data_IF_033620769614
#
_entry.id   IF_033620769614
#
_cell.length_a   1.000
_cell.length_b   1.000
_cell.length_c   1.000
_cell.angle_alpha   90.00
_cell.angle_beta   90.00
_cell.angle_gamma   90.00
#
_symmetry.space_group_name_H-M   'P 1'
#
loop_
_entity.id
_entity.type
_entity.pdbx_description
1 polymer ?
#
# COMPACT_ATOMS: atom_id res chain seq x y z
N UNK A 1 -80.25 -10.97 -23.87
CA UNK A 1 -79.54 -11.47 -22.56
C UNK A 1 -78.59 -11.49 -22.81
N UNK A 2 -77.37 -10.44 -22.04
CA UNK A 2 -76.06 -10.56 -22.78
C UNK A 2 -75.35 -11.26 -21.30
N UNK A 3 -74.38 -12.03 -21.73
CA UNK A 3 -73.26 -12.50 -20.36
C UNK A 3 -71.77 -12.85 -21.41
N UNK A 4 -71.14 -11.81 -21.07
CA UNK A 4 -69.81 -11.72 -21.89
C UNK A 4 -68.74 -12.82 -21.57
N UNK A 5 -68.34 -13.12 -22.77
CA UNK A 5 -67.12 -14.41 -22.68
C UNK A 5 -65.69 -14.18 -21.93
N UNK A 6 -65.32 -13.97 -21.16
CA UNK A 6 -64.30 -13.63 -20.52
C UNK A 6 -62.97 -14.08 -21.43
N UNK A 7 -62.20 -13.94 -22.06
CA UNK A 7 -60.74 -14.15 -22.27
C UNK A 7 -59.50 -13.89 -21.35
N UNK A 8 -59.18 -14.98 -20.78
CA UNK A 8 -58.51 -15.08 -20.05
C UNK A 8 -56.60 -15.03 -20.23
N UNK A 9 -55.96 -13.82 -20.17
CA UNK A 9 -55.03 -13.64 -20.44
C UNK A 9 -53.86 -14.46 -20.01
N UNK A 10 -53.12 -15.28 -20.33
CA UNK A 10 -51.97 -15.91 -19.26
C UNK A 10 -50.58 -14.53 -19.57
N UNK A 11 -50.17 -14.23 -18.70
CA UNK A 11 -49.29 -13.87 -18.10
C UNK A 11 -48.38 -14.53 -17.61
N UNK A 12 -47.87 -14.71 -18.94
CA UNK A 12 -46.09 -15.68 -18.17
C UNK A 12 -44.87 -14.52 -17.76
N UNK A 13 -44.97 -14.41 -16.30
CA UNK A 13 -44.14 -13.84 -16.18
C UNK A 13 -42.63 -14.53 -15.68
N UNK A 14 -41.75 -13.97 -16.85
CA UNK A 14 -40.46 -14.36 -16.92
C UNK A 14 -39.72 -14.05 -15.84
N UNK A 15 -39.52 -15.20 -15.00
CA UNK A 15 -38.72 -14.73 -14.02
C UNK A 15 -37.11 -14.60 -14.36
N UNK A 16 -36.96 -12.97 -14.53
CA UNK A 16 -35.78 -12.78 -14.89
C UNK A 16 -34.42 -12.95 -13.41
N UNK A 17 -33.63 -13.81 -13.49
CA UNK A 17 -32.57 -14.03 -12.83
C UNK A 17 -31.80 -12.81 -13.13
N UNK A 18 -31.43 -12.01 -12.39
CA UNK A 18 -30.82 -11.02 -12.08
C UNK A 18 -29.80 -12.06 -11.52
N UNK A 19 -28.28 -12.17 -12.39
CA UNK A 19 -27.46 -12.85 -11.75
C UNK A 19 -26.32 -11.36 -11.54
N UNK A 20 -26.36 -10.95 -10.00
CA UNK A 20 -25.81 -9.94 -9.80
C UNK A 20 -24.58 -10.16 -9.79
N UNK A 21 -22.97 -10.14 -10.64
CA UNK A 21 -21.95 -10.09 -10.90
C UNK A 21 -21.44 -9.70 -9.57
N UNK A 22 -20.62 -10.55 -8.70
CA UNK A 22 -20.08 -9.85 -7.33
C UNK A 22 -19.24 -9.22 -8.19
N UNK A 23 -19.07 -7.93 -7.50
CA UNK A 23 -17.53 -7.12 -7.89
C UNK A 23 -16.62 -8.11 -7.57
N UNK A 24 -15.73 -7.88 -8.40
CA UNK A 24 -14.37 -9.07 -8.29
C UNK A 24 -13.64 -8.08 -7.38
N UNK A 25 -13.36 -9.22 -6.37
CA UNK A 25 -12.47 -8.32 -5.01
C UNK A 25 -11.20 -7.84 -5.66
N UNK A 26 -11.02 -6.37 -5.18
CA UNK A 26 -10.13 -5.87 -6.28
C UNK A 26 -8.28 -6.49 -5.64
N UNK A 27 -7.83 -6.81 -6.93
CA UNK A 27 -6.27 -7.11 -7.02
C UNK A 27 -5.50 -5.93 -6.78
N UNK A 28 -5.90 -4.64 -6.48
CA UNK A 28 -5.19 -3.58 -5.97
C UNK A 28 -4.69 -3.67 -4.83
N UNK A 29 -3.19 -3.79 -4.80
CA UNK A 29 -2.03 -3.66 -3.65
C UNK A 29 -2.94 -2.70 -2.86
N UNK A 30 -2.67 -2.84 -1.41
CA UNK A 30 -3.32 -1.86 -0.42
C UNK A 30 -2.17 -2.29 0.72
N UNK A 31 -1.84 -0.88 1.46
CA UNK A 31 -1.19 -0.93 2.21
C UNK A 31 0.33 -1.34 2.09
N UNK A 32 0.76 -0.53 0.94
CA UNK A 32 2.76 -0.88 0.54
C UNK A 32 3.13 -0.28 1.23
N UNK A 33 4.34 -0.72 2.03
CA UNK A 33 4.94 -0.05 3.10
C UNK A 33 6.56 -0.69 2.76
N UNK A 34 7.48 0.38 2.72
CA UNK A 34 9.17 0.31 2.45
C UNK A 34 9.28 0.18 3.71
N UNK A 35 10.39 -0.76 3.79
CA UNK A 35 11.36 -1.35 4.80
C UNK A 35 12.12 -1.63 4.73
N UNK A 36 12.89 -2.21 5.63
CA UNK A 36 14.24 -2.87 6.27
C UNK A 36 15.08 -1.91 4.63
N UNK A 37 15.04 -0.40 4.53
CA UNK A 37 16.00 0.21 3.50
C UNK A 37 17.93 0.09 3.63
N UNK A 38 18.42 -0.49 3.18
CA UNK A 38 19.41 -0.53 3.51
C UNK A 38 20.80 0.30 2.57
N UNK A 39 21.93 -0.08 2.41
CA UNK A 39 22.55 0.62 1.42
C UNK A 39 22.37 -0.18 0.31
N UNK A 40 22.17 -1.58 -0.09
CA UNK A 40 21.83 -2.52 -1.50
C UNK A 40 20.87 -2.77 -1.34
N UNK A 41 19.87 -2.94 -0.46
CA UNK A 41 18.64 -3.43 -0.35
C UNK A 41 17.68 -2.62 0.10
N UNK A 42 16.25 -3.00 -0.27
CA UNK A 42 15.15 -2.57 0.52
C UNK A 42 13.86 -3.80 0.40
N UNK A 43 12.95 -3.86 1.38
CA UNK A 43 11.59 -4.55 1.24
C UNK A 43 10.81 -3.89 0.40
N UNK A 44 9.65 -4.64 0.04
CA UNK A 44 8.20 -3.52 -0.67
C UNK A 44 7.18 -4.50 -0.34
N UNK A 45 6.04 -4.50 0.75
CA UNK A 45 5.27 -5.42 1.58
C UNK A 45 4.25 -4.81 0.91
N UNK A 46 2.92 -5.50 0.69
CA UNK A 46 1.26 -5.31 0.61
C UNK A 46 0.49 -6.37 0.61
N UNK A 47 -0.70 -5.83 0.49
CA UNK A 47 -1.83 -6.90 0.46
C UNK A 47 -2.60 -6.58 -0.93
N UNK A 48 -3.50 -7.70 -1.08
CA UNK A 48 -4.05 -8.00 -1.83
C UNK A 48 -5.99 -8.05 -1.55
N UNK A 49 -6.77 -8.24 -2.03
CA UNK A 49 -8.38 -8.27 -1.51
C UNK A 49 -8.67 -9.69 -2.19
N UNK A 50 -7.44 -10.56 -3.18
CA UNK A 50 -7.59 -11.93 -3.42
C UNK A 50 -6.03 -12.48 -3.56
N UNK A 51 -5.83 -13.75 -3.73
CA UNK A 51 -4.34 -14.57 -3.77
C UNK A 51 -4.20 -14.28 -5.06
N UNK A 52 -2.97 -13.83 -5.31
CA UNK A 52 -2.89 -13.41 -6.43
C UNK A 52 -1.00 -13.75 -6.27
N UNK A 53 0.26 -14.04 -7.61
CA UNK A 53 1.50 -13.88 -7.42
C UNK A 53 1.62 -12.35 -7.66
N UNK A 54 2.81 -11.70 -6.36
CA UNK A 54 3.15 -10.72 -6.25
C UNK A 54 4.91 -10.56 -7.14
N UNK A 55 5.08 -9.07 -7.53
CA UNK A 55 6.50 -8.87 -8.04
C UNK A 55 6.54 -7.56 -7.70
N UNK A 56 7.85 -7.15 -7.39
CA UNK A 56 8.63 -5.88 -7.74
C UNK A 56 9.19 -5.85 -8.83
N UNK A 57 9.73 -4.91 -9.75
CA UNK A 57 10.03 -4.45 -11.04
C UNK A 57 10.51 -2.91 -10.91
N UNK A 58 11.25 -3.19 -10.82
CA UNK A 58 12.23 -1.71 -11.32
C UNK A 58 12.35 -1.07 -12.17
N UNK A 59 12.75 0.26 -13.11
CA UNK A 59 12.52 1.08 -14.05
C UNK A 59 14.00 0.10 -14.72
N UNK A 60 14.80 -0.42 -14.38
CA UNK A 60 16.26 -0.61 -14.82
C UNK A 60 15.49 -1.92 -15.52
N UNK A 61 14.49 -2.54 -15.10
CA UNK A 61 13.70 -4.28 -15.70
C UNK A 61 13.85 -5.19 -14.69
N UNK A 62 14.89 -5.12 -14.30
CA UNK A 62 15.13 -6.09 -13.10
C UNK A 62 13.93 -6.53 -12.29
N UNK A 63 13.50 -7.50 -12.20
CA UNK A 63 12.07 -8.05 -11.55
C UNK A 63 12.52 -9.07 -10.19
N UNK A 64 11.88 -8.50 -9.30
CA UNK A 64 12.26 -9.95 -7.73
C UNK A 64 10.45 -10.08 -7.41
N UNK A 65 10.99 -11.11 -7.32
CA UNK A 65 9.71 -12.06 -6.78
C UNK A 65 9.17 -11.78 -4.72
N UNK A 66 8.19 -12.40 -4.77
CA UNK A 66 7.84 -12.74 -3.09
C UNK A 66 8.66 -13.70 -2.73
N UNK A 67 9.35 -13.37 -1.36
CA UNK A 67 10.44 -14.06 -0.75
C UNK A 67 9.84 -15.50 -0.42
N UNK A 68 8.59 -16.34 -0.88
CA UNK A 68 8.45 -17.55 -0.43
C UNK A 68 8.65 -18.21 -1.79
N UNK A 69 8.48 -17.68 -3.33
CA UNK A 69 8.82 -17.90 -4.32
C UNK A 69 8.14 -17.19 -5.10
N UNK A 70 8.62 -17.53 -6.85
CA UNK A 70 8.16 -17.03 -8.17
C UNK A 70 6.76 -17.27 -7.82
N UNK A 71 6.26 -18.52 -7.79
CA UNK A 71 4.33 -18.89 -8.37
C UNK A 71 4.01 -18.93 -6.79
N UNK A 72 4.39 -17.76 -5.21
CA UNK A 72 3.66 -17.77 -4.34
C UNK A 72 2.31 -16.85 -4.75
N UNK A 73 1.24 -17.83 -4.50
CA UNK A 73 -0.07 -16.67 -4.51
C UNK A 73 -0.68 -16.66 -3.32
N UNK A 74 -1.24 -15.32 -2.84
CA UNK A 74 -1.46 -14.77 -1.69
C UNK A 74 -2.01 -13.56 -1.33
N UNK A 75 -2.82 -13.35 -0.06
CA UNK A 75 -3.00 -11.78 -0.23
C UNK A 75 -2.16 -10.98 0.74
N UNK A 76 -1.06 -11.85 1.07
CA UNK A 76 -0.09 -10.85 1.42
C UNK A 76 1.11 -11.02 0.77
N UNK A 77 2.31 -9.99 0.30
CA UNK A 77 3.37 -9.83 -0.29
C UNK A 77 4.47 -9.54 0.59
N UNK A 78 5.77 -10.03 0.25
CA UNK A 78 7.03 -9.27 0.64
C UNK A 78 8.05 -9.51 -0.68
N UNK A 79 8.58 -9.01 -0.71
CA UNK A 79 9.73 -8.84 -2.05
C UNK A 79 10.87 -8.12 -1.70
N UNK A 80 11.53 -9.11 -1.43
CA UNK A 80 13.11 -8.16 -1.15
C UNK A 80 14.15 -8.12 -2.54
N UNK A 81 13.74 -6.86 -2.33
CA UNK A 81 14.69 -6.29 -3.80
C UNK A 81 16.50 -6.01 -2.90
N UNK A 82 17.13 -6.48 -3.52
CA UNK A 82 18.72 -6.60 -4.27
C UNK A 82 19.51 -6.37 -4.56
N UNK A 83 20.88 -6.06 -4.74
CA UNK A 83 21.54 -5.27 -5.78
C UNK A 83 21.54 -4.18 -6.16
N UNK A 84 20.83 -3.18 -5.29
CA UNK A 84 20.84 -1.71 -5.76
C UNK A 84 21.93 -1.10 -5.24
N UNK A 85 22.37 -0.09 -6.49
CA UNK A 85 23.05 1.18 -5.68
C UNK A 85 22.79 1.51 -4.03
N UNK A 86 24.12 1.91 -3.61
CA UNK A 86 24.27 2.63 -2.45
C UNK A 86 23.82 4.12 -2.79
N UNK A 87 23.04 4.80 -1.42
CA UNK A 87 22.73 6.50 -1.67
C UNK A 87 22.53 7.05 -3.26
N UNK A 88 21.34 5.76 -3.82
CA UNK A 88 20.80 6.48 -4.45
C UNK A 88 19.03 6.14 -4.79
N UNK A 89 17.95 6.93 -5.44
CA UNK A 89 17.00 6.75 -5.68
C UNK A 89 16.28 5.37 -6.64
N UNK A 90 16.43 4.49 -6.44
CA UNK A 90 15.80 3.50 -7.09
C UNK A 90 13.91 3.78 -7.39
N UNK A 91 13.58 3.38 -9.04
CA UNK A 91 12.29 3.60 -9.17
C UNK A 91 11.58 2.24 -9.20
N UNK A 92 10.58 1.88 -9.13
CA UNK A 92 10.08 0.34 -9.07
C UNK A 92 8.62 0.80 -9.19
N UNK A 93 7.79 -0.33 -9.68
CA UNK A 93 6.59 -0.68 -10.05
C UNK A 93 6.42 -2.04 -8.80
N UNK A 94 4.63 -1.91 -8.92
CA UNK A 94 4.54 -3.63 -8.41
C UNK A 94 3.60 -4.06 -9.43
N UNK A 95 4.01 -5.18 -9.57
CA UNK A 95 3.68 -6.28 -10.63
C UNK A 95 2.27 -7.00 -9.42
N UNK A 96 0.80 -7.34 -9.56
CA UNK A 96 -0.39 -7.88 -8.90
C UNK A 96 -0.76 -8.52 -9.47
N UNK A 97 -0.99 -10.01 -9.74
CA UNK A 97 -1.35 -11.06 -10.62
C UNK A 97 -0.99 -10.48 -12.25
N UNK A 98 -1.63 -10.10 -13.63
CA UNK A 98 -1.54 -9.59 -14.19
C UNK A 98 -1.60 -8.08 -14.66
N UNK A 99 -1.57 -7.37 -13.45
CA UNK A 99 -1.24 -5.76 -13.54
C UNK A 99 -0.78 -5.10 -13.33
N UNK A 100 -0.13 -4.26 -14.18
CA UNK A 100 1.03 -3.49 -12.77
C UNK A 100 0.51 -2.09 -12.31
N UNK A 101 0.56 -1.49 -10.77
CA UNK A 101 0.55 -0.60 -10.26
C UNK A 101 1.78 0.14 -10.03
N UNK A 102 0.97 1.33 -9.94
CA UNK A 102 2.26 2.64 -9.99
C UNK A 102 2.01 3.43 -8.95
N UNK A 103 2.50 4.07 -8.51
CA UNK A 103 2.11 5.53 -7.80
C UNK A 103 1.16 6.63 -8.31
N UNK A 104 0.22 6.90 -8.44
CA UNK A 104 -0.74 7.88 -8.82
C UNK A 104 0.07 8.48 -10.53
N UNK A 105 0.07 7.40 -11.34
CA UNK A 105 0.70 7.54 -12.21
C UNK A 105 2.55 7.52 -12.48
N UNK A 106 2.90 7.76 -11.60
CA UNK A 106 4.76 7.96 -11.32
C UNK A 106 4.78 6.51 -10.92
N UNK A 107 6.41 6.06 -10.99
CA UNK A 107 7.00 5.03 -10.22
C UNK A 107 7.19 5.06 -8.47
N UNK A 108 7.06 4.43 -7.91
CA UNK A 108 7.19 4.48 -6.44
C UNK A 108 8.78 4.46 -6.52
N UNK A 109 8.97 5.53 -5.29
CA UNK A 109 10.59 5.57 -5.31
C UNK A 109 10.85 5.16 -3.90
N UNK A 110 12.35 4.64 -3.76
CA UNK A 110 13.29 4.75 -2.34
C UNK A 110 14.87 4.91 -2.86
N UNK A 111 15.15 5.61 -1.77
CA UNK A 111 16.39 6.01 -1.27
C UNK A 111 17.31 4.88 -1.10
N UNK A 112 18.25 4.53 -1.06
CA UNK A 112 19.09 3.52 -0.66
C UNK A 112 20.04 4.67 0.30
N UNK A 113 20.43 4.04 1.48
CA UNK A 113 21.02 4.20 2.79
C UNK A 113 23.11 4.31 2.36
N UNK A 114 23.51 4.72 3.13
CA UNK A 114 25.26 4.30 2.85
C UNK A 114 25.61 3.09 3.24
N UNK A 115 26.58 2.76 3.19
CA UNK A 115 27.24 1.22 3.85
C UNK A 115 27.32 1.65 4.89
N UNK A 116 26.96 0.76 5.95
CA UNK A 116 27.35 1.57 7.89
C UNK A 116 28.27 0.33 8.13
N UNK A 117 29.44 0.29 8.87
CA UNK A 117 29.30 -1.09 9.79
C UNK A 117 28.37 -1.81 11.04
N UNK A 118 27.94 -2.98 11.02
CA UNK A 118 27.41 -3.54 12.19
C UNK A 118 27.43 -2.79 12.98
N UNK A 119 26.09 -2.80 13.18
CA UNK A 119 25.32 -2.25 15.20
C UNK A 119 26.03 -3.37 15.96
N UNK A 120 26.00 -2.86 17.02
CA UNK A 120 25.82 -4.05 18.43
C UNK A 120 24.17 -4.37 17.90
N UNK A 121 24.27 -6.20 18.26
CA UNK A 121 23.37 -6.52 18.54
C UNK A 121 22.30 -6.50 19.50
N UNK A 122 20.93 -6.16 19.37
CA UNK A 122 19.78 -5.98 19.92
C UNK A 122 18.71 -6.51 19.42
N UNK A 123 18.77 -7.98 19.94
CA UNK A 123 17.84 -8.55 19.47
C UNK A 123 16.44 -8.99 20.48
N UNK A 124 15.61 -8.61 19.83
CA UNK A 124 13.87 -9.10 20.68
C UNK A 124 13.55 -10.26 19.59
N UNK A 125 12.42 -11.12 20.38
CA UNK A 125 11.60 -11.88 20.26
C UNK A 125 10.15 -11.64 20.71
N UNK A 126 9.47 -12.27 19.69
CA UNK A 126 8.03 -12.29 20.80
C UNK A 126 6.84 -13.37 19.66
N UNK A 127 5.88 -13.48 19.42
CA UNK A 127 4.83 -14.45 18.83
C UNK A 127 3.55 -13.87 18.53
N UNK A 128 3.56 -14.35 16.99
CA UNK A 128 2.29 -13.47 16.91
C UNK A 128 1.15 -14.82 16.56
N UNK A 129 -0.27 -14.08 16.86
CA UNK A 129 -1.54 -15.39 16.66
C UNK A 129 -2.78 -15.03 16.11
N UNK A 130 -3.00 -15.93 15.72
CA UNK A 130 -4.64 -15.46 14.79
C UNK A 130 -6.07 -15.55 16.02
N UNK A 131 -6.60 -14.98 15.53
CA UNK A 131 -8.09 -14.59 16.52
C UNK A 131 -8.15 -16.13 16.74
N UNK A 132 -8.19 -17.19 16.62
CA UNK A 132 -8.54 -18.49 17.12
C UNK A 132 -7.52 -19.12 18.03
N UNK A 133 -6.94 -18.39 18.50
CA UNK A 133 -5.33 -19.14 19.16
C UNK A 133 -4.77 -19.64 17.99
N UNK A 134 -4.55 -19.75 16.62
CA UNK A 134 -3.49 -20.65 16.09
C UNK A 134 -2.06 -19.65 16.11
N UNK A 135 -1.17 -20.51 15.74
CA UNK A 135 0.28 -19.96 15.28
C UNK A 135 -0.07 -18.87 14.35
N UNK A 136 -0.40 -17.64 13.87
CA UNK A 136 -0.15 -17.04 12.63
C UNK A 136 1.17 -17.42 11.94
N UNK A 137 1.08 -17.58 10.40
CA UNK A 137 1.74 -17.70 8.83
C UNK A 137 1.24 -16.49 8.16
N UNK A 138 2.27 -16.48 7.56
CA UNK A 138 1.74 -15.77 5.81
C UNK A 138 1.90 -14.14 6.49
N UNK A 139 2.76 -13.88 7.73
CA UNK A 139 2.30 -12.77 8.60
C UNK A 139 3.20 -11.72 8.28
N UNK A 140 2.90 -10.47 8.12
CA UNK A 140 4.22 -9.40 7.88
C UNK A 140 3.94 -8.78 8.99
N UNK A 141 5.62 -8.40 9.26
CA UNK A 141 5.77 -7.46 11.03
C UNK A 141 6.24 -6.54 10.58
N UNK A 142 5.93 -5.38 10.83
CA UNK A 142 6.66 -4.08 10.95
C UNK A 142 6.63 -4.02 12.27
N UNK A 143 8.29 -3.14 12.06
CA UNK A 143 8.78 -2.55 13.58
C UNK A 143 9.11 -0.86 13.61
N UNK A 144 8.55 -0.13 14.28
CA UNK A 144 8.75 0.79 14.17
C UNK A 144 9.48 1.98 15.58
N UNK A 145 10.39 2.23 16.27
CA UNK A 145 10.87 2.75 16.75
C UNK A 145 10.53 4.29 16.96
N UNK A 146 9.56 4.40 18.29
CA UNK A 146 9.26 6.46 18.31
C UNK A 146 10.48 6.80 19.25
N UNK A 147 11.05 8.23 18.64
CA UNK A 147 11.91 8.84 19.98
C UNK A 147 11.02 10.04 20.00
N UNK A 148 11.27 11.18 21.07
CA UNK A 148 11.25 12.37 21.31
C UNK A 148 11.29 13.42 19.80
N UNK A 149 12.41 12.98 18.99
CA UNK A 149 12.99 13.79 18.19
C UNK A 149 12.86 13.24 16.20
N UNK A 150 12.14 12.02 16.54
CA UNK A 150 11.17 11.30 15.16
C UNK A 150 11.50 9.63 15.27
N UNK A 151 11.47 9.16 14.40
CA UNK A 151 11.18 7.98 14.27
C UNK A 151 12.34 7.25 13.12
N UNK A 152 12.35 5.75 14.03
CA UNK A 152 13.04 4.75 13.02
C UNK A 152 12.14 4.15 11.42
N UNK A 153 12.74 4.17 10.68
CA UNK A 153 12.36 3.76 9.35
C UNK A 153 12.04 2.13 9.72
N UNK A 154 10.90 1.88 8.97
CA UNK A 154 10.51 0.54 9.15
C UNK A 154 11.38 -0.44 8.94
N UNK A 155 11.45 -1.20 9.90
CA UNK A 155 11.85 -2.66 10.01
C UNK A 155 10.71 -3.70 9.67
N UNK A 156 11.07 -4.93 8.78
CA UNK A 156 9.59 -6.13 8.95
C UNK A 156 10.27 -7.42 8.61
N UNK A 157 9.88 -8.46 8.92
CA UNK A 157 9.55 -9.48 8.48
C UNK A 157 8.86 -10.42 8.34
N UNK A 158 8.98 -11.39 8.03
CA UNK A 158 7.98 -12.29 6.89
C UNK A 158 7.80 -13.26 8.22
N UNK A 159 6.86 -13.99 8.51
CA UNK A 159 6.48 -15.01 8.93
C UNK A 159 6.09 -16.07 8.12
N UNK A 160 6.08 -17.07 8.07
CA UNK A 160 6.26 -18.39 7.12
C UNK A 160 5.46 -19.79 8.29
N UNK A 161 5.60 -20.65 7.83
CA UNK A 161 5.18 -21.76 8.34
C UNK A 161 6.14 -22.59 9.04
N UNK A 162 7.19 -22.11 8.87
CA UNK A 162 8.53 -22.57 9.34
C UNK A 162 8.75 -22.45 10.68
N UNK A 163 8.27 -20.97 11.10
CA UNK A 163 8.33 -19.73 11.85
C UNK A 163 7.77 -20.22 13.43
N UNK A 164 6.41 -21.42 13.04
CA UNK A 164 5.77 -21.32 13.42
C UNK A 164 4.82 -19.95 15.05
N UNK A 165 4.76 -19.35 14.48
CA UNK A 165 4.31 -17.93 14.84
C UNK A 165 5.14 -16.85 15.47
N UNK A 166 6.73 -17.52 15.54
CA UNK A 166 7.91 -16.78 16.54
C UNK A 166 8.56 -16.21 15.80
N UNK A 167 9.25 -14.25 16.19
CA UNK A 167 9.24 -13.74 15.05
C UNK A 167 10.54 -13.34 16.22
N UNK A 168 11.83 -12.88 15.68
CA UNK A 168 13.03 -11.98 16.02
C UNK A 168 13.53 -10.78 15.20
N UNK A 169 13.52 -9.61 15.53
CA UNK A 169 14.23 -8.75 15.20
C UNK A 169 15.42 -7.76 15.57
N UNK A 170 16.31 -7.44 14.89
CA UNK A 170 17.47 -7.01 15.77
C UNK A 170 17.16 -5.43 15.86
N UNK A 171 16.69 -4.67 16.53
CA UNK A 171 16.41 -3.32 16.76
C UNK A 171 17.64 -2.40 16.53
N UNK A 172 18.59 -2.96 17.02
CA UNK A 172 20.32 -2.09 16.46
C UNK A 172 20.34 -1.79 14.82
N UNK A 173 19.28 -3.00 14.34
CA UNK A 173 19.92 -2.34 12.51
C UNK A 173 18.59 -1.46 11.94
N UNK A 174 17.79 -0.38 13.11
CA UNK A 174 16.94 0.17 12.84
C UNK A 174 17.30 1.48 12.19
N UNK A 175 17.57 2.33 11.28
CA UNK A 175 17.78 3.57 10.55
C UNK A 175 16.73 4.53 10.82
N UNK A 176 16.95 5.84 10.25
CA UNK A 176 16.58 7.15 11.05
C UNK A 176 15.76 7.00 9.53
N UNK A 177 14.48 7.13 9.67
CA UNK A 177 13.40 7.07 9.14
C UNK A 177 13.27 8.70 7.56
N UNK A 178 13.98 9.93 8.13
CA UNK A 178 14.36 11.54 7.40
C UNK A 178 16.14 10.96 7.01
N UNK A 179 16.35 10.11 7.82
CA UNK A 179 18.19 9.91 7.67
C UNK A 179 18.97 8.66 7.37
N UNK A 180 18.70 7.83 6.25
CA UNK A 180 19.28 6.10 6.16
C UNK A 180 20.77 6.28 6.06
N UNK A 181 21.30 7.28 6.76
CA UNK A 181 22.79 7.33 6.79
C UNK A 181 23.33 7.26 7.55
N UNK A 182 22.50 6.82 8.73
CA UNK A 182 22.89 6.21 10.34
C UNK A 182 21.76 5.45 10.71
N UNK A 183 22.62 4.38 12.03
CA UNK A 183 21.55 3.68 13.03
C UNK A 183 20.90 4.72 13.53
N UNK A 184 19.57 4.64 13.82
CA UNK A 184 18.59 5.27 14.47
C UNK A 184 18.68 5.11 16.02
N UNK A 185 19.32 5.82 17.01
CA UNK A 185 19.29 5.71 18.33
C UNK A 185 17.88 5.68 18.86
N UNK A 186 18.15 4.72 20.18
CA UNK A 186 16.97 4.87 21.09
C UNK A 186 17.14 4.61 22.42
N UNK A 187 16.40 4.83 23.05
CA UNK A 187 16.69 4.96 24.76
C UNK A 187 15.65 3.55 25.15
N UNK A 188 15.86 3.12 26.23
CA UNK A 188 15.15 1.79 26.39
C UNK A 188 14.24 2.71 28.05
N UNK A 189 13.75 3.26 28.21
CA UNK A 189 13.23 4.06 29.44
C UNK A 189 12.09 5.09 28.70
N UNK A 190 12.54 5.80 27.52
CA UNK A 190 11.26 6.73 27.25
C UNK A 190 10.49 6.05 25.63
N UNK A 191 11.44 5.62 24.87
CA UNK A 191 11.23 5.31 23.12
C UNK A 191 10.30 4.04 23.31
N UNK A 192 9.45 3.63 22.73
CA UNK A 192 8.02 3.13 21.89
C UNK A 192 8.37 2.58 21.11
N UNK A 193 8.45 1.81 21.04
CA UNK A 193 8.53 0.30 19.92
C UNK A 193 7.35 0.08 19.12
N UNK A 194 6.70 0.30 18.40
CA UNK A 194 4.88 -0.40 17.70
C UNK A 194 5.48 -1.10 16.70
N UNK A 195 4.84 -2.59 17.04
CA UNK A 195 4.68 -3.73 16.42
C UNK A 195 3.83 -3.67 15.71
N UNK A 196 3.30 -4.01 13.91
CA UNK A 196 2.35 -4.12 13.87
C UNK A 196 2.31 -5.47 12.67
N UNK A 197 1.36 -6.34 12.73
CA UNK A 197 1.10 -7.82 12.07
C UNK A 197 0.21 -7.74 11.42
N UNK A 198 0.38 -8.30 9.96
CA UNK A 198 -0.74 -8.38 9.10
C UNK A 198 -0.81 -9.38 7.99
N UNK A 199 -2.10 -10.60 8.55
CA UNK A 199 -1.83 -11.26 7.46
C UNK A 199 -3.81 -11.32 6.79
N UNK A 200 -3.74 -12.10 5.90
CA UNK A 200 -5.21 -12.61 5.52
C UNK A 200 -6.29 -12.86 6.44
N UNK A 201 -6.40 -12.87 7.63
CA UNK A 201 -6.97 -13.15 8.92
C UNK A 201 -7.20 -11.92 9.51
N UNK A 202 -6.74 -10.94 9.89
CA UNK A 202 -6.55 -9.61 10.25
C UNK A 202 -5.08 -8.83 10.28
N UNK A 203 -5.70 -7.97 11.37
CA UNK A 203 -4.66 -7.29 11.97
C UNK A 203 -4.03 -6.86 13.50
N UNK A 204 -3.07 -7.11 13.74
CA UNK A 204 -2.36 -6.59 15.27
C UNK A 204 -1.55 -5.48 15.45
N UNK A 205 -1.54 -5.06 16.51
CA UNK A 205 -0.51 -3.73 16.69
C UNK A 205 -0.48 -3.87 18.63
N UNK A 206 0.24 -3.45 18.92
CA UNK A 206 1.15 -3.65 20.33
C UNK A 206 2.29 -2.17 20.10
N UNK A 207 1.52 -1.60 21.36
CA UNK A 207 2.92 -0.52 21.51
C UNK A 207 3.12 -0.62 22.87
N UNK A 208 5.06 -0.16 23.20
CA UNK A 208 5.69 -1.13 24.45
C UNK A 208 7.10 -0.53 24.78
N UNK A 209 7.27 -0.24 25.70
CA UNK A 209 8.82 0.47 25.84
C UNK A 209 9.55 -0.09 25.13
N UNK A 210 10.87 0.32 24.73
CA UNK A 210 12.06 -0.33 23.98
C UNK A 210 12.70 -1.54 25.21
N UNK A 211 12.43 -0.68 26.27
CA UNK A 211 13.01 -1.63 27.90
C UNK A 211 12.75 -2.54 27.75
N UNK A 212 11.20 -2.77 27.56
CA UNK A 212 10.53 -3.86 28.15
C UNK A 212 10.61 -5.67 28.31
N UNK A 213 11.16 -6.43 29.36
CA UNK A 213 12.22 -7.67 29.50
C UNK A 213 11.34 -8.27 28.62
N UNK A 214 10.24 -8.40 28.42
CA UNK A 214 9.51 -9.19 27.47
C UNK A 214 10.03 -9.30 26.21
N UNK A 215 10.52 -8.03 26.10
CA UNK A 215 10.99 -8.14 24.61
C UNK A 215 12.31 -9.06 24.17
N UNK A 216 13.15 -9.32 25.48
CA UNK A 216 14.22 -9.83 25.61
C UNK A 216 14.19 -11.44 26.31
N UNK A 217 13.09 -11.70 26.30
CA UNK A 217 12.52 -13.07 27.44
C UNK A 217 13.60 -14.26 26.77
N UNK A 218 14.01 -14.89 27.29
CA UNK A 218 14.74 -16.04 26.91
C UNK A 218 13.78 -17.40 27.16
N UNK A 219 12.87 -17.86 27.43
CA UNK A 219 12.07 -18.28 27.47
C UNK A 219 10.25 -17.53 26.65
N UNK A 220 9.82 -18.57 25.59
CA UNK A 220 9.22 -18.48 24.67
C UNK A 220 7.82 -18.31 25.88
N UNK A 221 7.18 -18.74 26.46
CA UNK A 221 5.95 -18.46 27.19
C UNK A 221 5.96 -17.22 27.85
N UNK A 222 7.14 -16.35 27.61
CA UNK A 222 7.15 -14.78 28.68
C UNK A 222 7.58 -13.74 27.59
N UNK A 223 7.90 -13.88 26.53
CA UNK A 223 7.71 -13.49 25.37
C UNK A 223 6.64 -12.26 24.96
N UNK A 224 6.54 -11.41 24.10
CA UNK A 224 5.51 -10.61 24.14
C UNK A 224 4.74 -11.62 22.63
N UNK A 225 3.65 -11.07 22.76
CA UNK A 225 2.42 -11.72 22.15
C UNK A 225 1.54 -10.67 21.33
N UNK A 226 1.84 -10.44 20.09
CA UNK A 226 0.60 -9.86 19.30
C UNK A 226 -0.81 -10.75 18.44
N UNK A 227 -1.68 -10.06 19.30
CA UNK A 227 -3.07 -10.89 18.91
C UNK A 227 -3.58 -9.95 17.64
N UNK A 228 -3.32 -11.27 16.67
CA UNK A 228 -4.61 -10.45 15.56
C UNK A 228 -5.75 -10.43 15.64
N UNK A 229 -6.95 -9.48 15.65
CA UNK A 229 -8.31 -9.30 14.98
C UNK A 229 -9.40 -8.91 14.11
N UNK A 230 -10.05 -10.17 13.89
CA UNK A 230 -10.58 -9.64 12.40
C UNK A 230 -11.41 -8.44 12.28
N UNK A 231 -10.91 -8.37 11.41
CA UNK A 231 -11.59 -6.44 10.83
C UNK A 231 -10.59 -5.35 11.77
N UNK A 232 -9.26 -6.13 12.30
CA UNK A 232 -8.57 -4.78 12.56
C UNK A 232 -8.47 -3.77 11.62
N UNK A 233 -8.18 -2.63 11.98
CA UNK A 233 -7.90 -1.56 10.95
C UNK A 233 -6.11 -1.90 10.38
N UNK A 234 -6.70 -1.85 9.13
CA UNK A 234 -5.46 -2.11 7.57
C UNK A 234 -4.17 -1.48 8.03
N UNK A 235 -3.40 -1.88 8.35
CA UNK A 235 -1.99 -1.16 8.65
C UNK A 235 -1.71 0.52 8.72
N UNK A 236 -1.78 1.24 8.80
CA UNK A 236 -1.41 2.69 8.73
C UNK A 236 -0.32 3.22 8.48
N UNK A 237 0.42 1.92 7.94
CA UNK A 237 2.15 2.84 7.58
C UNK A 237 2.34 3.67 6.07
N UNK A 238 1.28 4.47 5.56
CA UNK A 238 1.63 5.53 4.36
C UNK A 238 2.01 7.01 4.91
N UNK A 239 2.42 7.07 6.01
CA UNK A 239 3.23 9.31 5.56
C UNK A 239 3.59 8.64 4.21
N UNK A 240 2.68 8.71 3.64
CA UNK A 240 3.44 9.19 1.88
C UNK A 240 4.74 10.04 2.01
N UNK A 241 6.08 9.14 2.06
CA UNK A 241 7.06 10.13 1.81
C UNK A 241 7.26 10.76 0.23
N UNK A 242 6.89 12.30 0.95
CA UNK A 242 6.27 13.50 0.33
C UNK A 242 7.25 13.17 -1.38
N UNK A 243 6.97 12.57 -2.45
CA UNK A 243 7.31 12.72 -3.54
C UNK A 243 8.05 14.09 -3.22
N UNK A 244 9.39 13.99 -3.95
CA UNK A 244 9.91 15.56 -4.21
C UNK A 244 9.17 15.65 -5.27
N UNK A 245 8.73 17.48 -5.23
CA UNK A 245 7.91 17.86 -6.46
C UNK A 245 8.50 17.58 -7.26
N UNK A 246 8.19 16.94 -8.88
CA UNK A 246 8.39 17.27 -10.05
C UNK A 246 8.99 18.33 -10.33
N UNK A 247 10.57 18.04 -10.66
CA UNK A 247 11.04 19.95 -11.01
C UNK A 247 10.40 20.01 -12.16
N UNK A 248 9.72 21.51 -12.45
CA UNK A 248 9.22 22.08 -13.46
C UNK A 248 9.76 21.71 -14.82
N UNK A 249 9.06 20.80 -15.75
CA UNK A 249 9.72 20.65 -17.29
C UNK A 249 9.79 22.30 -17.98
N UNK A 250 11.15 22.80 -17.89
CA UNK A 250 11.95 23.90 -18.46
C UNK A 250 10.52 23.43 -19.89
N UNK A 251 9.54 24.00 -19.85
CA UNK A 251 8.52 24.05 -21.36
C UNK A 251 9.55 24.69 -22.37
N UNK A 252 10.16 23.80 -23.55
CA UNK A 252 10.92 24.99 -24.79
C UNK A 252 10.13 25.82 -24.81
N UNK A 253 10.79 27.28 -24.61
CA UNK A 253 10.32 28.62 -24.96
C UNK A 253 10.25 28.87 -26.38
N UNK A 254 8.88 28.65 -27.01
CA UNK A 254 8.70 28.86 -28.58
C UNK A 254 9.06 30.37 -29.21
N UNK A 255 10.25 30.46 -29.62
CA UNK A 255 10.44 31.68 -30.30
C UNK A 255 9.52 32.05 -31.04
N UNK A 256 8.66 33.00 -30.65
CA UNK A 256 7.37 33.57 -31.54
C UNK A 256 8.11 34.33 -32.34
N UNK A 257 7.90 34.33 -33.79
CA UNK A 257 8.13 35.13 -34.62
C UNK A 257 6.74 36.08 -34.51
N UNK A 258 7.18 37.13 -34.46
CA UNK A 258 6.45 38.06 -34.68
C UNK A 258 5.72 38.55 -35.96
N UNK A 259 4.18 37.71 -36.52
CA UNK A 259 3.56 38.33 -37.84
C UNK A 259 2.95 39.76 -37.16
N UNK A 260 2.96 41.19 -37.92
CA UNK A 260 2.26 41.89 -37.90
C UNK A 260 1.43 41.87 -38.84
N UNK A 261 0.46 41.22 -38.48
CA UNK A 261 -1.24 41.60 -39.47
C UNK A 261 -2.22 42.48 -39.33
N UNK A 262 -2.37 43.68 -39.95
CA UNK A 262 -3.19 44.70 -39.71
C UNK A 262 -4.86 43.77 -40.33
N UNK A 263 -5.58 44.54 -39.23
CA UNK A 263 -7.14 44.86 -40.38
C UNK A 263 -7.73 44.26 -39.49
N UNK A 264 -8.96 45.14 -39.12
CA UNK A 264 -10.65 45.55 -39.50
C UNK A 264 -11.34 44.86 -38.42
N UNK A 265 -12.08 46.31 -37.91
CA UNK A 265 -13.14 45.61 -37.17
C UNK A 265 -14.57 45.60 -37.72
N UNK A 266 -15.43 44.97 -36.87
CA UNK A 266 -17.18 44.98 -37.82
C UNK A 266 -17.83 44.67 -36.04
N UNK A 267 -18.41 45.96 -35.50
CA UNK A 267 -19.36 45.78 -34.27
C UNK A 267 -20.82 45.79 -35.67
N UNK A 268 -21.73 44.36 -35.13
CA UNK A 268 -23.11 44.36 -34.77
C UNK A 268 -23.55 44.14 -33.70
N UNK A 269 -24.97 44.85 -32.93
CA UNK A 269 -25.50 44.65 -31.88
C UNK A 269 -27.09 44.53 -32.82
N UNK A 270 -27.90 43.67 -31.85
CA UNK A 270 -29.26 44.06 -31.70
C UNK A 270 -30.26 43.08 -32.38
N UNK A 271 -31.09 42.10 -32.11
CA UNK A 271 -31.97 42.27 -31.17
C UNK A 271 -33.04 41.05 -30.92
N UNK A 272 -33.72 41.42 -29.92
CA UNK A 272 -35.00 40.65 -29.13
C UNK A 272 -36.06 40.40 -29.72
N UNK A 273 -36.67 39.52 -30.29
CA UNK A 273 -38.08 39.36 -30.90
C UNK A 273 -38.78 38.20 -30.16
N UNK A 274 -39.51 38.16 -29.38
CA UNK A 274 -40.75 37.69 -28.89
C UNK A 274 -41.72 37.10 -30.21
N UNK A 275 -42.31 35.74 -30.27
CA UNK A 275 -43.50 35.64 -30.84
C UNK A 275 -43.64 34.41 -30.12
N UNK A 276 -44.73 34.37 -29.05
CA UNK A 276 -45.70 33.63 -29.16
C UNK A 276 -46.74 33.14 -29.88
N UNK A 277 -47.09 31.88 -30.83
CA UNK A 277 -48.19 31.38 -30.86
C UNK A 277 -48.89 30.32 -30.48
N UNK A 278 -50.03 30.37 -29.56
CA UNK A 278 -50.74 29.21 -29.37
C UNK A 278 -52.14 29.16 -30.59
N UNK A 279 -51.68 27.58 -30.70
CA UNK A 279 -53.15 27.80 -31.26
C UNK A 279 -53.07 25.83 -30.79
N UNK A 280 -54.25 26.22 -29.12
CA UNK A 280 -55.94 26.01 -29.65
C UNK A 280 -56.49 24.44 -29.67
N UNK A 281 -57.14 24.20 -28.99
CA UNK A 281 -57.62 22.69 -28.75
C UNK A 281 -59.07 22.45 -29.15
N UNK A 282 -59.47 21.71 -29.31
CA UNK A 282 -61.12 20.84 -28.98
C UNK A 282 -60.76 19.84 -29.60
N UNK A 283 -61.47 18.77 -28.86
CA UNK A 283 -62.63 18.05 -28.28
C UNK A 283 -62.53 17.14 -26.98
#
# INVERSE_FOLDING_TARGET
MRQRMRVFALIAVGLALLVWARPAAASNPISIVLSNVRDTSFVVSWLTGVNEVGKVQLTTGATFNDERGADYAGATHYVVVTGVPSKTTVQFDILSGDSKYTNEGAHYAVTTGTTLSPPPPDLIVGRVRNPDGSNATETILIFTIQHEQGSSAPLSMLLTPKDAGFFHVNLGDARGAQDPTRYFTYGTQTDVLTIQAVNARGTGTIRIPVGDPRLRASDPNQTIVVELSAGGQQPTLVERQATPTPFPATTPQETGVLVVGLGAALFVVIGIIVVAFMFVWRR
#
